data_IF_091032419465
#
_entry.id   IF_091032419465
#
_cell.length_a   1.000
_cell.length_b   1.000
_cell.length_c   1.000
_cell.angle_alpha   90.00
_cell.angle_beta   90.00
_cell.angle_gamma   90.00
#
_symmetry.space_group_name_H-M   'P 1'
#
loop_
_entity.id
_entity.type
_entity.pdbx_description
1 polymer ?
#
# COMPACT_ATOMS: atom_id res chain seq x y z
N UNK A 1 3.78 2.24 -14.98
CA UNK A 1 3.65 0.36 -13.88
C UNK A 1 4.58 0.75 -13.14
N UNK A 2 4.34 0.04 -11.76
CA UNK A 2 5.25 0.01 -10.54
C UNK A 2 6.54 -0.65 -11.27
N UNK A 3 7.80 -0.33 -10.21
CA UNK A 3 8.90 -1.18 -10.28
C UNK A 3 9.22 -2.49 -9.31
N UNK A 4 8.30 -3.24 -9.12
CA UNK A 4 8.49 -4.49 -8.80
C UNK A 4 9.48 -5.29 -8.61
N UNK A 5 10.05 -6.02 -8.19
CA UNK A 5 10.29 -6.92 -8.92
C UNK A 5 10.41 -8.02 -9.52
N UNK A 6 9.61 -8.36 -9.97
CA UNK A 6 9.05 -9.20 -11.24
C UNK A 6 9.46 -8.12 -12.52
N UNK A 7 8.98 -6.78 -12.18
CA UNK A 7 9.77 -5.77 -13.43
C UNK A 7 11.15 -5.39 -13.19
N UNK A 8 11.72 -5.37 -12.38
CA UNK A 8 13.59 -5.21 -12.25
C UNK A 8 14.12 -6.89 -13.31
N UNK A 9 13.51 -7.78 -12.66
CA UNK A 9 14.02 -8.98 -13.44
C UNK A 9 13.75 -8.56 -14.97
N UNK A 10 12.82 -8.07 -15.54
CA UNK A 10 12.01 -8.19 -16.53
C UNK A 10 12.87 -7.07 -17.48
N UNK A 11 13.40 -5.82 -16.91
CA UNK A 11 14.30 -5.13 -16.98
C UNK A 11 15.58 -5.22 -17.50
N UNK A 12 16.16 -6.31 -16.75
CA UNK A 12 17.72 -6.35 -16.54
C UNK A 12 18.19 -6.38 -15.23
N UNK A 13 17.15 -5.32 -14.40
CA UNK A 13 18.38 -4.42 -13.33
C UNK A 13 18.24 -5.64 -12.00
N UNK A 14 17.52 -6.57 -12.25
CA UNK A 14 17.67 -7.68 -10.89
C UNK A 14 17.83 -9.01 -11.27
N UNK A 15 17.79 -9.81 -11.00
CA UNK A 15 17.66 -11.47 -10.93
C UNK A 15 17.07 -11.98 -9.93
N UNK A 16 16.63 -11.66 -8.81
CA UNK A 16 15.15 -12.46 -7.98
C UNK A 16 14.00 -11.49 -8.35
N UNK A 17 13.00 -12.15 -8.78
CA UNK A 17 11.64 -11.85 -8.73
C UNK A 17 10.57 -11.76 -7.43
N UNK A 18 11.38 -12.14 -6.56
CA UNK A 18 11.11 -12.61 -5.26
C UNK A 18 10.64 -11.52 -4.39
N UNK A 19 9.19 -11.63 -3.54
CA UNK A 19 9.10 -10.17 -2.50
C UNK A 19 9.65 -10.31 -1.41
N UNK A 20 10.76 -9.53 -1.41
CA UNK A 20 11.69 -9.42 -0.06
C UNK A 20 11.02 -8.89 1.44
N UNK A 21 9.82 -8.83 1.11
CA UNK A 21 9.26 -8.18 2.69
C UNK A 21 8.87 -9.69 3.04
N UNK A 22 8.17 -10.92 2.25
CA UNK A 22 7.71 -12.05 2.67
C UNK A 22 8.10 -13.01 1.94
N UNK A 23 9.17 -13.16 1.40
CA UNK A 23 9.36 -14.10 0.75
C UNK A 23 8.50 -14.92 -0.43
N UNK A 24 7.67 -14.49 -0.87
CA UNK A 24 6.46 -14.90 -1.90
C UNK A 24 7.28 -14.90 -3.59
N UNK A 25 7.49 -16.07 -4.27
CA UNK A 25 8.31 -16.51 -5.21
C UNK A 25 8.22 -14.93 -6.21
N UNK A 26 6.88 -14.63 -6.62
CA UNK A 26 6.73 -13.48 -7.87
C UNK A 26 6.16 -12.49 -6.49
N UNK A 27 6.91 -11.03 -7.16
CA UNK A 27 6.03 -9.92 -6.69
C UNK A 27 5.48 -9.08 -7.71
N UNK A 28 4.45 -9.35 -8.41
CA UNK A 28 3.86 -8.11 -9.13
C UNK A 28 2.94 -7.14 -8.44
N UNK A 29 2.57 -6.74 -8.99
CA UNK A 29 1.69 -5.07 -8.63
C UNK A 29 0.42 -5.39 -7.79
N UNK A 30 -0.39 -6.96 -7.81
CA UNK A 30 -1.29 -6.87 -7.07
C UNK A 30 -0.20 -7.43 -5.53
N UNK A 31 0.78 -8.24 -5.78
CA UNK A 31 1.30 -8.98 -4.45
C UNK A 31 1.67 -7.61 -3.71
N UNK A 32 2.67 -6.65 -4.32
CA UNK A 32 2.99 -5.43 -3.44
C UNK A 32 1.94 -4.80 -3.11
N UNK A 33 0.70 -4.67 -4.01
CA UNK A 33 -0.20 -3.75 -2.85
C UNK A 33 -1.30 -3.99 -2.09
N UNK A 34 -1.25 -5.76 -2.36
CA UNK A 34 -2.82 -6.40 -1.57
C UNK A 34 -2.45 -7.69 -1.01
N UNK A 35 -1.62 -8.63 -1.61
CA UNK A 35 -1.56 -9.40 -1.32
C UNK A 35 -0.02 -10.28 -0.56
N UNK A 36 0.62 -9.37 -0.73
CA UNK A 36 2.06 -9.48 0.54
C UNK A 36 1.31 -9.60 1.88
N UNK A 37 2.10 -10.15 2.79
CA UNK A 37 1.73 -10.13 3.99
C UNK A 37 1.20 -8.92 4.66
N UNK A 38 2.28 -7.95 4.66
CA UNK A 38 2.35 -6.66 5.28
C UNK A 38 1.56 -6.04 4.46
N UNK A 39 1.38 -5.73 3.48
CA UNK A 39 0.07 -5.19 2.63
C UNK A 39 -1.45 -5.57 2.85
N UNK A 40 -1.40 -6.96 3.24
CA UNK A 40 -2.31 -7.49 4.01
C UNK A 40 -3.07 -6.84 5.50
N UNK A 41 -2.13 -6.73 6.34
CA UNK A 41 -1.92 -6.67 7.29
C UNK A 41 -2.47 -5.18 7.48
N UNK A 42 -2.56 -4.26 6.71
CA UNK A 42 -2.86 -2.59 6.33
C UNK A 42 -4.47 -2.71 5.96
N UNK A 43 -4.56 -3.73 4.97
CA UNK A 43 -5.70 -3.93 4.54
C UNK A 43 -7.19 -4.62 5.51
N UNK A 44 -6.82 -5.13 6.53
CA UNK A 44 -7.50 -6.04 7.27
C UNK A 44 -7.92 -5.10 8.23
N UNK A 45 -6.92 -3.78 8.79
CA UNK A 45 -7.57 -2.20 9.68
C UNK A 45 -8.77 -1.98 8.99
N UNK A 46 -9.02 -1.88 7.69
CA UNK A 46 -9.86 -0.93 7.20
C UNK A 46 -10.93 -1.57 6.03
N UNK A 47 -10.47 -2.92 5.91
CA UNK A 47 -11.61 -3.52 4.64
C UNK A 47 -11.86 -5.47 5.60
N UNK A 48 -13.48 -5.23 6.51
CA UNK A 48 -13.72 -6.54 6.96
C UNK A 48 -13.20 -7.82 5.74
N UNK A 49 -12.18 -8.90 6.43
CA UNK A 49 -12.50 -10.34 5.89
C UNK A 49 -13.52 -10.82 5.96
N UNK A 50 -14.38 -10.70 4.93
CA UNK A 50 -15.48 -11.63 4.62
C UNK A 50 -15.17 -12.76 3.46
N UNK A 51 -15.50 -13.71 3.45
CA UNK A 51 -15.69 -14.86 2.50
C UNK A 51 -16.29 -14.11 1.89
N UNK A 52 -17.30 -13.02 1.66
CA UNK A 52 -17.85 -13.01 -0.06
C UNK A 52 -17.53 -11.27 -0.37
N UNK A 53 -16.28 -10.96 -0.11
CA UNK A 53 -15.63 -9.53 -0.28
C UNK A 53 -14.77 -9.99 -1.34
N UNK A 54 -15.37 -9.26 -2.64
CA UNK A 54 -14.03 -9.45 -3.53
C UNK A 54 -13.18 -8.58 -3.78
N UNK A 55 -13.21 -7.72 -3.00
CA UNK A 55 -11.87 -7.18 -2.61
C UNK A 55 -10.25 -8.08 -2.59
N UNK A 56 -10.44 -9.55 -1.75
CA UNK A 56 -9.04 -9.99 -1.63
C UNK A 56 -9.63 -10.98 -2.77
N UNK A 57 -9.90 -11.31 -3.96
CA UNK A 57 -10.32 -12.22 -4.47
C UNK A 57 -10.90 -11.54 -6.47
N UNK A 58 -10.73 -10.40 -6.42
CA UNK A 58 -10.55 -9.93 -7.73
C UNK A 58 -9.30 -9.79 -8.34
N UNK A 59 -8.90 -9.77 -9.86
CA UNK A 59 -7.77 -9.45 -10.14
C UNK A 59 -7.47 -8.04 -10.27
N UNK A 60 -5.57 -7.63 -10.60
CA UNK A 60 -5.38 -6.12 -10.46
C UNK A 60 -6.35 -5.15 -11.17
N UNK A 61 -6.77 -5.36 -12.29
CA UNK A 61 -8.01 -4.63 -13.21
C UNK A 61 -9.07 -4.36 -12.44
N UNK A 62 -9.63 -4.93 -12.13
CA UNK A 62 -11.01 -4.86 -11.40
C UNK A 62 -11.18 -4.69 -10.12
N UNK A 63 -10.00 -5.13 -9.28
CA UNK A 63 -9.45 -4.57 -8.22
C UNK A 63 -9.28 -2.98 -7.76
N UNK A 64 -9.00 -2.78 -8.96
CA UNK A 64 -7.98 -1.11 -9.04
C UNK A 64 -9.50 -0.64 -9.52
N UNK A 65 -10.23 -0.39 -10.48
CA UNK A 65 -11.22 0.20 -10.73
C UNK A 65 -12.43 0.20 -9.65
N UNK A 66 -12.66 -0.89 -9.62
CA UNK A 66 -14.01 -1.14 -8.63
C UNK A 66 -13.64 -0.15 -6.98
N UNK A 67 -12.33 0.15 -6.49
CA UNK A 67 -12.41 0.57 -5.68
C UNK A 67 -11.90 2.13 -5.33
N UNK A 68 -11.45 2.54 -7.20
CA UNK A 68 -11.28 3.85 -7.25
C UNK A 68 -12.22 4.81 -8.26
N UNK A 69 -13.51 3.61 -8.43
CA UNK A 69 -14.88 4.89 -8.93
C UNK A 69 -15.55 4.52 -7.24
N UNK A 70 -15.68 3.68 -6.60
CA UNK A 70 -16.14 3.54 -5.37
C UNK A 70 -16.81 4.99 -5.02
N UNK A 71 -17.91 5.30 -4.74
CA UNK A 71 -18.50 6.85 -4.62
C UNK A 71 -18.94 6.70 -2.93
N UNK A 72 -18.70 5.19 -2.36
CA UNK A 72 -18.93 5.37 -0.62
C UNK A 72 -18.19 5.93 -0.27
N UNK A 73 -18.79 6.51 1.15
CA UNK A 73 -17.55 7.16 2.27
C UNK A 73 -17.67 6.23 3.05
N UNK A 74 -16.38 6.05 3.55
CA UNK A 74 -16.50 5.61 5.18
C UNK A 74 -17.23 6.42 5.98
N UNK A 75 -17.75 5.83 6.86
CA UNK A 75 -19.04 5.86 8.04
C UNK A 75 -18.56 7.27 8.96
N UNK A 76 -17.29 6.54 9.30
CA UNK A 76 -16.25 7.81 10.49
C UNK A 76 -15.77 8.49 10.38
N UNK A 77 -15.26 8.98 9.19
CA UNK A 77 -14.07 10.15 8.78
C UNK A 77 -15.00 10.81 7.31
N UNK A 78 -15.65 10.98 6.88
CA UNK A 78 -16.56 11.16 5.60
C UNK A 78 -15.39 11.35 5.17
N UNK A 79 -14.77 10.68 4.56
CA UNK A 79 -13.46 10.64 3.49
C UNK A 79 -14.45 9.28 2.24
N UNK A 80 -13.92 10.10 1.40
CA UNK A 80 -14.53 9.53 0.17
C UNK A 80 -13.49 7.93 0.32
N UNK A 81 -14.18 6.85 -0.53
CA UNK A 81 -12.81 5.09 -0.19
C UNK A 81 -12.07 5.43 -1.27
N UNK A 82 -12.28 6.31 -2.25
CA UNK A 82 -11.46 6.32 -3.50
C UNK A 82 -10.25 6.77 -2.93
N UNK A 83 -10.29 7.60 -2.30
CA UNK A 83 -9.27 8.67 -2.36
C UNK A 83 -8.46 7.78 -0.93
N UNK A 84 -8.89 7.11 0.07
CA UNK A 84 -8.35 6.27 1.06
C UNK A 84 -7.81 5.17 0.35
N UNK A 85 -8.43 4.48 -0.24
CA UNK A 85 -7.93 3.45 -1.31
C UNK A 85 -6.53 4.16 -2.24
N UNK A 86 -6.63 4.87 -2.63
CA UNK A 86 -5.45 5.67 -2.99
C UNK A 86 -4.58 5.74 -2.28
N UNK A 87 -4.46 6.34 -1.17
CA UNK A 87 -3.57 7.15 -0.26
C UNK A 87 -3.19 5.59 0.54
N UNK A 88 -3.62 4.06 0.85
CA UNK A 88 -3.21 3.49 1.70
C UNK A 88 -2.30 2.92 0.74
N UNK A 89 -2.53 2.50 -1.19
CA UNK A 89 -2.09 1.81 -2.12
C UNK A 89 -0.36 2.60 -2.02
N UNK A 90 -0.63 3.76 -2.01
CA UNK A 90 0.57 4.67 -1.82
C UNK A 90 2.11 4.47 -1.07
N UNK A 91 1.13 4.41 0.17
CA UNK A 91 1.87 4.12 1.85
C UNK A 91 2.39 3.02 1.61
N UNK A 92 1.65 1.76 1.11
CA UNK A 92 1.89 0.38 0.86
C UNK A 92 3.75 0.52 0.32
N UNK A 93 3.06 0.60 -0.68
CA UNK A 93 4.33 0.95 -1.87
C UNK A 93 5.82 2.00 -1.33
N UNK A 94 5.22 3.24 -0.74
CA UNK A 94 6.50 3.70 -0.11
C UNK A 94 7.39 2.45 1.04
N UNK A 95 6.14 2.40 2.13
CA UNK A 95 7.08 1.41 3.07
C UNK A 95 7.79 0.49 2.67
N UNK A 96 7.34 -0.44 1.41
CA UNK A 96 8.23 -1.66 0.70
C UNK A 96 8.99 -0.72 0.03
N UNK A 97 9.24 0.23 -0.29
CA UNK A 97 10.34 0.95 -0.85
C UNK A 97 11.52 1.16 0.17
N UNK A 98 11.33 1.74 0.98
CA UNK A 98 11.72 1.99 2.12
C UNK A 98 12.82 1.23 2.88
N UNK A 99 11.93 -0.29 3.10
CA UNK A 99 12.49 -1.59 3.39
C UNK A 99 13.62 -2.13 2.61
N UNK A 100 13.15 -1.95 1.34
CA UNK A 100 14.22 -2.33 0.41
C UNK A 100 15.57 -1.54 -0.24
N UNK A 101 15.77 -0.18 0.46
CA UNK A 101 16.19 0.85 -0.18
C UNK A 101 17.05 1.09 1.27
N UNK A 102 16.20 0.86 2.50
CA UNK A 102 16.83 1.54 3.62
C UNK A 102 16.84 0.46 4.41
N UNK A 103 16.21 -0.46 4.62
CA UNK A 103 16.22 -1.41 5.65
C UNK A 103 15.17 -1.24 6.76
N UNK A 104 14.34 -0.16 6.19
CA UNK A 104 13.36 0.45 7.47
C UNK A 104 11.98 -0.17 7.13
N UNK A 105 11.37 -0.77 8.13
CA UNK A 105 9.98 -1.17 8.12
C UNK A 105 9.12 -0.65 8.89
N UNK A 106 7.92 0.50 8.84
CA UNK A 106 6.81 0.57 9.50
C UNK A 106 5.33 -0.44 9.73
N UNK A 107 5.31 0.03 10.62
CA UNK A 107 4.13 -0.79 11.48
C UNK A 107 2.78 -0.33 10.71
N UNK A 108 2.15 -1.80 10.13
CA UNK A 108 0.93 -1.54 9.33
C UNK A 108 -0.43 -0.04 10.04
N UNK A 109 -0.24 -0.19 11.69
CA UNK A 109 -1.25 0.44 12.40
C UNK A 109 -1.06 1.89 12.08
N UNK A 110 0.52 2.73 11.89
CA UNK A 110 0.88 3.84 11.54
C UNK A 110 0.74 4.22 10.10
N UNK A 111 0.65 3.37 8.82
CA UNK A 111 0.32 3.35 7.93
C UNK A 111 -1.10 3.95 7.49
N UNK A 112 -1.81 3.38 8.71
CA UNK A 112 -3.43 3.59 8.29
C UNK A 112 -4.02 4.82 9.25
N UNK A 113 -3.32 5.20 10.22
CA UNK A 113 -3.42 5.98 11.26
C UNK A 113 -2.85 7.51 10.28
N UNK A 114 -1.84 7.50 9.77
CA UNK A 114 -1.52 8.13 9.00
C UNK A 114 -2.12 8.51 7.57
N UNK A 115 -2.93 7.69 7.31
CA UNK A 115 -3.97 8.08 5.93
C UNK A 115 -4.48 8.72 6.14
N UNK A 116 -5.46 8.34 7.37
CA UNK A 116 -6.45 8.68 8.33
C UNK A 116 -6.29 9.88 8.25
N UNK A 117 -5.37 10.69 9.16
CA UNK A 117 -4.79 12.07 9.43
C UNK A 117 -4.33 13.07 8.88
N UNK A 118 -4.15 12.30 7.34
CA UNK A 118 -3.96 13.40 5.81
C UNK A 118 -5.10 14.06 5.90
N UNK A 119 -6.59 13.18 6.37
CA UNK A 119 -7.67 14.38 5.50
C UNK A 119 -8.22 14.79 6.74
N UNK A 120 -7.89 14.80 8.29
CA UNK A 120 -8.44 16.17 8.75
C UNK A 120 -7.55 17.11 8.85
N UNK A 121 -6.78 16.95 8.29
CA UNK A 121 -5.90 18.21 8.04
C UNK A 121 -5.60 18.76 6.67
N UNK A 122 -6.30 19.73 6.30
CA UNK A 122 -5.74 19.84 4.73
C UNK A 122 -4.08 19.91 4.45
N UNK A 123 -4.06 19.32 3.27
CA UNK A 123 -2.66 18.66 2.84
C UNK A 123 -1.72 19.66 3.02
N UNK A 124 -0.81 19.80 3.76
CA UNK A 124 0.63 21.05 3.88
C UNK A 124 1.61 20.53 4.96
N UNK A 125 1.75 19.49 5.74
CA UNK A 125 2.80 19.35 6.76
C UNK A 125 2.82 17.79 7.16
N UNK A 126 3.84 17.46 6.77
CA UNK A 126 4.13 16.07 7.44
C UNK A 126 4.25 16.56 8.89
N UNK A 127 3.77 15.43 9.73
CA UNK A 127 4.21 16.07 11.09
C UNK A 127 6.08 15.62 11.75
N UNK A 128 6.91 14.69 10.64
CA UNK A 128 8.22 14.25 10.84
C UNK A 128 8.90 14.80 9.67
N UNK A 129 8.99 15.67 9.22
CA UNK A 129 10.19 16.47 8.86
C UNK A 129 11.22 16.97 9.46
N UNK A 130 12.39 15.72 9.83
CA UNK A 130 13.09 15.95 10.88
C UNK A 130 13.73 15.29 11.80
N UNK A 131 14.38 14.12 11.08
CA UNK A 131 15.92 13.96 11.84
C UNK A 131 16.61 12.63 10.96
N UNK A 132 17.52 13.27 10.60
CA UNK A 132 18.56 12.88 9.63
C UNK A 132 19.23 13.68 8.84
N UNK A 133 20.17 13.91 9.50
CA UNK A 133 21.14 15.27 9.02
C UNK A 133 21.99 14.57 8.91
N UNK A 134 22.77 14.59 7.07
CA UNK A 134 24.20 14.04 6.99
C UNK A 134 24.45 12.90 6.54
N UNK A 135 25.21 12.14 5.67
CA UNK A 135 25.95 12.83 4.93
C UNK A 135 25.36 13.36 2.98
#
# INVERSE_FOLDING_TARGET
RLLTNLERVRRGIGQDASCPVCGHVVEDTLHVLRDCLAANEVWEQVVPRSPTTSFFNSNLFDWLVSNLQSHKFMVSTEVRWASLFGLIRWRIWKNRNLYVFQGISWKDEEVVKVSMFCFSRGCGTEPFGGMGRGF
#
